data_IF_594774747781
#
_entry.id   IF_594774747781
#
_cell.length_a   1.000
_cell.length_b   1.000
_cell.length_c   1.000
_cell.angle_alpha   90.00
_cell.angle_beta   90.00
_cell.angle_gamma   90.00
#
_symmetry.space_group_name_H-M   'P 1'
#
loop_
_entity.id
_entity.type
_entity.pdbx_description
1 polymer ?
#
# COMPACT_ATOMS: atom_id res chain seq x y z
N UNK A 1 -0.10 -10.15 -21.76
CA UNK A 1 -0.41 -9.86 -20.65
C UNK A 1 0.13 -8.68 -20.24
N UNK A 2 -0.81 -7.68 -18.64
CA UNK A 2 0.04 -6.32 -18.88
C UNK A 2 -0.44 -6.24 -17.50
N UNK A 3 0.62 -5.34 -17.00
CA UNK A 3 0.56 -5.10 -15.19
C UNK A 3 0.25 -3.55 -15.30
N UNK A 4 -0.39 -3.10 -15.23
CA UNK A 4 -0.84 -1.37 -14.64
C UNK A 4 -0.20 -1.16 -13.16
N UNK A 5 0.60 -0.69 -12.73
CA UNK A 5 0.79 -0.25 -11.49
C UNK A 5 0.04 1.19 -10.92
N UNK A 6 0.55 1.20 -9.67
CA UNK A 6 -0.36 2.17 -8.74
C UNK A 6 -1.39 2.74 -9.55
N UNK A 7 -2.68 2.53 -9.83
CA UNK A 7 -3.87 3.36 -10.34
C UNK A 7 -4.14 4.13 -8.85
N UNK A 8 -4.22 5.28 -9.27
CA UNK A 8 -5.06 6.20 -8.00
C UNK A 8 -6.55 6.66 -8.32
N UNK A 9 -7.24 6.65 -9.52
CA UNK A 9 -8.61 7.21 -9.63
C UNK A 9 -9.94 6.09 -9.78
N UNK A 10 -10.94 6.57 -9.94
CA UNK A 10 -12.48 5.33 -9.87
C UNK A 10 -12.49 5.57 -11.04
N UNK A 11 -11.82 6.22 -12.19
CA UNK A 11 -12.21 6.05 -13.43
C UNK A 11 -10.76 4.71 -14.20
N UNK A 12 -10.05 4.61 -13.75
CA UNK A 12 -8.78 3.64 -13.42
C UNK A 12 -9.36 2.15 -13.47
N UNK A 13 -10.28 2.70 -12.04
CA UNK A 13 -10.86 0.80 -11.84
C UNK A 13 -12.05 0.79 -12.39
N UNK A 14 -12.32 1.90 -13.44
CA UNK A 14 -14.12 1.51 -14.22
C UNK A 14 -13.57 0.76 -15.40
N UNK A 15 -12.06 1.68 -16.06
CA UNK A 15 -11.28 0.92 -17.48
C UNK A 15 -10.78 -0.39 -17.21
N UNK A 16 -9.83 -0.75 -15.62
CA UNK A 16 -9.90 -2.33 -15.25
C UNK A 16 -10.65 -3.06 -15.42
N UNK A 17 -11.98 -2.81 -14.94
CA UNK A 17 -13.04 -3.88 -14.44
C UNK A 17 -13.87 -4.19 -16.32
N UNK A 18 -13.99 -3.25 -16.90
CA UNK A 18 -14.31 -2.97 -18.28
C UNK A 18 -13.43 -3.88 -19.05
N UNK A 19 -11.95 -4.10 -19.12
CA UNK A 19 -10.94 -4.55 -19.86
C UNK A 19 -11.23 -6.00 -19.19
N UNK A 20 -11.02 -5.93 -18.16
CA UNK A 20 -11.39 -7.94 -17.42
C UNK A 20 -12.43 -8.23 -17.50
N UNK A 21 -13.97 -7.78 -17.84
CA UNK A 21 -14.85 -8.47 -18.33
C UNK A 21 -15.01 -8.61 -19.94
N UNK A 22 -14.19 -7.82 -20.89
CA UNK A 22 -13.80 -8.13 -22.18
C UNK A 22 -12.91 -9.65 -22.47
N UNK A 23 -12.51 -10.09 -20.96
CA UNK A 23 -11.45 -10.90 -21.35
C UNK A 23 -10.19 -11.42 -21.41
N UNK A 24 -9.87 -9.12 -21.35
CA UNK A 24 -8.28 -8.93 -21.57
C UNK A 24 -7.32 -9.46 -19.91
N UNK A 25 -6.13 -9.84 -20.86
CA UNK A 25 -5.11 -10.23 -19.86
C UNK A 25 -4.34 -8.85 -19.03
N UNK A 26 -5.53 -8.20 -18.28
CA UNK A 26 -4.88 -7.12 -17.75
C UNK A 26 -4.97 -7.46 -16.13
N UNK A 27 -3.95 -6.50 -15.34
CA UNK A 27 -3.89 -6.69 -14.05
C UNK A 27 -3.48 -5.33 -13.34
N UNK A 28 -3.84 -4.99 -12.05
CA UNK A 28 -3.63 -3.79 -11.30
C UNK A 28 -2.94 -3.71 -10.12
N UNK A 29 -2.07 -2.70 -9.51
CA UNK A 29 -2.09 -2.77 -8.40
C UNK A 29 -2.46 -0.99 -7.86
N UNK A 30 -2.53 -0.53 -6.19
CA UNK A 30 -2.75 0.33 -5.95
C UNK A 30 -1.61 0.79 -4.64
N UNK A 31 -1.52 1.82 -4.40
CA UNK A 31 -0.31 1.86 -3.31
C UNK A 31 -1.36 2.41 -2.03
N UNK A 32 -0.75 1.92 -1.03
CA UNK A 32 -1.31 1.88 0.37
C UNK A 32 -1.69 3.86 0.74
N UNK A 33 -0.91 4.54 0.38
CA UNK A 33 -1.31 6.23 0.72
C UNK A 33 -1.97 6.23 -0.21
N UNK A 34 -2.77 6.14 -1.48
CA UNK A 34 -3.75 5.89 -2.33
C UNK A 34 -5.07 5.62 -1.68
N UNK A 35 -5.27 4.68 -0.92
CA UNK A 35 -6.06 3.81 0.22
C UNK A 35 -6.22 5.03 1.72
N UNK A 36 -5.34 4.96 2.02
CA UNK A 36 -5.05 5.38 3.49
C UNK A 36 -5.33 7.37 3.39
N UNK A 37 -5.24 8.27 2.90
CA UNK A 37 -5.51 9.39 2.68
C UNK A 37 -6.16 10.04 1.61
N UNK A 38 -7.01 11.09 2.01
CA UNK A 38 -7.32 11.41 1.19
C UNK A 38 -7.16 13.22 0.72
N UNK A 39 -7.56 13.84 -0.27
CA UNK A 39 -6.68 14.93 -1.08
C UNK A 39 -6.67 16.14 0.00
N UNK A 40 -7.94 15.79 1.02
CA UNK A 40 -8.05 16.92 2.08
C UNK A 40 -6.70 17.40 2.98
N UNK A 41 -5.88 16.05 2.85
CA UNK A 41 -4.49 15.80 3.55
C UNK A 41 -2.93 17.10 2.82
N UNK A 42 -3.79 17.68 1.95
CA UNK A 42 -2.77 17.99 0.81
C UNK A 42 -3.01 19.75 1.28
N UNK A 43 -4.07 20.05 1.72
CA UNK A 43 -4.48 21.45 2.08
C UNK A 43 -3.49 22.70 3.09
N UNK A 44 -2.39 21.41 4.00
CA UNK A 44 -1.40 22.28 4.32
C UNK A 44 -0.03 22.08 3.44
N UNK A 45 -0.33 21.74 2.22
CA UNK A 45 1.41 21.78 1.41
C UNK A 45 2.53 21.18 1.93
N UNK A 46 1.75 20.03 2.98
CA UNK A 46 3.01 18.76 3.54
C UNK A 46 3.78 18.22 2.11
N UNK A 47 4.94 18.43 2.37
CA UNK A 47 5.57 17.40 0.95
C UNK A 47 5.77 15.97 1.69
N UNK A 48 5.53 15.48 2.56
CA UNK A 48 5.57 14.30 3.00
C UNK A 48 4.34 13.60 2.31
N UNK A 49 3.44 14.44 1.95
CA UNK A 49 2.13 13.76 1.04
C UNK A 49 2.22 13.85 -0.46
N UNK A 50 3.06 14.34 -0.93
CA UNK A 50 3.57 14.31 -2.29
C UNK A 50 3.95 13.23 -2.72
N UNK A 51 3.17 12.49 -3.89
CA UNK A 51 3.18 10.96 -4.28
C UNK A 51 2.96 10.80 -5.74
N UNK A 52 3.61 10.28 -6.51
CA UNK A 52 3.28 10.18 -8.06
C UNK A 52 2.68 8.71 -8.09
N UNK A 53 1.25 8.47 -8.83
CA UNK A 53 -0.08 9.04 -8.55
C UNK A 53 -0.03 10.13 -6.96
N UNK A 54 -0.18 11.01 -7.58
CA UNK A 54 -1.23 11.84 -6.44
C UNK A 54 -2.12 10.93 -5.77
N UNK A 55 -2.30 11.53 -3.98
CA UNK A 55 -3.37 11.27 -3.38
C UNK A 55 -4.75 12.07 -4.33
N UNK A 56 -5.73 11.56 -3.76
CA UNK A 56 -6.97 11.37 -4.48
C UNK A 56 -7.91 12.03 -3.84
N UNK A 57 -9.39 12.37 -4.23
CA UNK A 57 -10.53 12.34 -3.45
C UNK A 57 -11.13 11.66 -2.57
N UNK A 58 -11.68 11.62 -1.51
CA UNK A 58 -13.05 10.49 -1.36
C UNK A 58 -13.54 9.48 -1.94
N UNK A 59 -14.18 9.89 -3.12
CA UNK A 59 -14.57 9.34 -3.93
C UNK A 59 -13.97 8.15 -5.01
N UNK A 60 -12.26 8.77 -5.31
CA UNK A 60 -11.70 7.81 -5.94
C UNK A 60 -11.37 7.06 -4.95
N UNK A 61 -10.73 7.06 -3.15
CA UNK A 61 -10.69 6.24 -2.39
C UNK A 61 -11.59 5.12 -2.18
N UNK A 62 -12.76 5.39 -2.23
CA UNK A 62 -13.97 4.49 -1.79
C UNK A 62 -13.51 3.80 -3.47
N UNK A 63 -13.82 4.34 -4.66
CA UNK A 63 -14.00 3.09 -6.09
C UNK A 63 -12.51 2.09 -5.56
N UNK A 64 -11.47 2.47 -5.08
CA UNK A 64 -10.13 2.41 -5.08
C UNK A 64 -10.34 0.77 -4.40
N UNK A 65 -11.16 0.99 -2.78
CA UNK A 65 -11.60 0.26 -2.07
C UNK A 65 -12.47 -0.76 -2.58
N UNK A 66 -13.58 -0.72 -3.81
CA UNK A 66 -14.76 -1.57 -3.96
C UNK A 66 -13.73 -2.04 -5.03
N UNK A 67 -12.74 -1.62 -5.62
CA UNK A 67 -11.78 -2.71 -6.69
C UNK A 67 -11.17 -3.86 -6.18
N UNK A 68 -10.78 -3.57 -4.73
CA UNK A 68 -9.96 -4.41 -4.00
C UNK A 68 -10.87 -5.59 -3.67
N UNK A 69 -11.95 -5.18 -2.82
CA UNK A 69 -13.13 -6.05 -2.76
C UNK A 69 -13.82 -6.64 -3.99
N UNK A 70 -14.24 -6.80 -4.94
CA UNK A 70 -14.82 -6.88 -6.13
C UNK A 70 -13.74 -7.57 -7.11
N UNK A 71 -12.07 -7.58 -6.33
CA UNK A 71 -11.25 -8.38 -7.38
C UNK A 71 -10.89 -7.51 -8.44
N UNK A 72 -11.20 -6.55 -8.75
CA UNK A 72 -10.66 -5.63 -10.19
C UNK A 72 -9.36 -4.87 -9.61
N UNK A 73 -9.07 -5.03 -8.70
CA UNK A 73 -7.46 -4.55 -8.23
C UNK A 73 -7.15 -5.99 -7.80
N UNK A 74 -5.35 -6.27 -8.29
CA UNK A 74 -5.13 -7.74 -8.17
C UNK A 74 -4.14 -7.24 -6.71
N UNK A 75 -3.82 -6.37 -6.25
CA UNK A 75 -2.85 -6.17 -5.16
C UNK A 75 -2.81 -5.07 -4.64
N UNK A 76 -2.28 -4.87 -3.59
CA UNK A 76 -1.55 -3.64 -3.00
C UNK A 76 -0.05 -3.86 -2.76
N UNK A 77 0.69 -2.14 -3.03
CA UNK A 77 2.03 -1.87 -3.02
C UNK A 77 1.97 -1.09 -1.82
N UNK A 78 3.61 -1.22 -1.35
CA UNK A 78 3.74 -0.13 -0.40
C UNK A 78 4.40 1.23 -0.61
N UNK A 79 4.45 0.50 -2.16
CA UNK A 79 5.18 2.16 -3.16
C UNK A 79 6.27 2.92 -2.21
N UNK A 80 7.17 1.78 -1.36
CA UNK A 80 7.96 2.41 -0.80
C UNK A 80 9.47 2.84 -1.79
N UNK A 81 8.93 4.82 -1.43
CA UNK A 81 10.03 5.17 -2.51
C UNK A 81 11.17 6.20 -1.08
N UNK A 82 12.20 5.95 -0.55
CA UNK A 82 13.04 6.20 0.47
C UNK A 82 14.08 7.56 -0.42
N UNK A 83 13.79 8.98 0.14
CA UNK A 83 14.54 9.68 -0.06
C UNK A 83 15.20 11.08 0.95
N UNK A 84 15.98 11.28 0.38
CA UNK A 84 16.60 12.29 1.30
C UNK A 84 16.01 13.46 1.34
N UNK A 85 16.61 13.94 2.50
CA UNK A 85 15.76 15.32 3.56
C UNK A 85 16.09 16.20 2.52
N UNK A 86 16.75 16.62 1.49
CA UNK A 86 17.42 17.66 0.84
C UNK A 86 16.56 17.66 -0.27
N UNK A 87 15.80 16.64 -0.78
CA UNK A 87 14.39 16.65 -2.04
C UNK A 87 13.07 16.80 -1.17
N UNK A 88 12.94 16.31 -0.03
CA UNK A 88 11.56 16.33 0.94
C UNK A 88 11.58 17.58 1.72
N UNK A 89 12.47 18.37 2.00
CA UNK A 89 12.51 19.77 3.05
C UNK A 89 12.69 20.88 2.27
N UNK A 90 11.53 20.89 1.00
CA UNK A 90 11.26 21.86 0.25
C UNK A 90 9.83 22.35 0.43
N UNK A 91 9.54 23.52 -0.60
CA UNK A 91 8.44 23.73 -0.77
C UNK A 91 7.46 22.92 -1.80
N UNK A 92 6.05 22.59 -1.87
CA UNK A 92 5.48 20.51 -2.09
C UNK A 92 5.62 21.22 -3.37
N UNK A 93 5.96 22.40 -4.22
CA UNK A 93 6.36 22.41 -5.92
C UNK A 93 7.21 21.91 -6.35
N UNK A 94 8.14 22.34 -5.55
CA UNK A 94 9.68 21.72 -5.60
C UNK A 94 10.25 20.55 -4.75
N UNK A 95 9.37 19.91 -4.32
CA UNK A 95 9.75 18.49 -3.08
C UNK A 95 9.64 17.32 -4.50
N UNK A 96 10.09 16.09 -4.33
CA UNK A 96 10.41 15.04 -5.11
C UNK A 96 9.02 14.67 -4.58
N UNK A 97 8.76 13.95 -5.88
CA UNK A 97 7.40 12.58 -5.60
C UNK A 97 7.49 11.29 -4.50
N UNK A 98 7.20 10.63 -3.67
CA UNK A 98 7.66 9.69 -3.22
C UNK A 98 7.13 9.93 -1.61
N UNK A 99 7.19 8.16 -1.03
CA UNK A 99 7.02 8.37 0.83
C UNK A 99 7.20 7.23 0.67
N UNK A 100 7.92 6.99 1.62
CA UNK A 100 8.20 5.34 2.30
C UNK A 100 7.30 4.55 3.21
N UNK A 101 6.99 3.67 2.75
CA UNK A 101 5.55 2.16 3.17
C UNK A 101 5.48 0.79 3.29
N UNK A 102 7.11 0.80 3.82
CA UNK A 102 7.09 -0.44 4.06
C UNK A 102 6.55 -0.93 5.19
N UNK A 103 7.35 -0.11 6.38
CA UNK A 103 7.06 0.02 7.64
C UNK A 103 5.46 -0.30 8.19
N UNK A 104 4.71 0.92 7.48
CA UNK A 104 3.47 1.01 7.21
C UNK A 104 2.21 0.67 6.67
N UNK A 105 2.90 0.08 6.04
CA UNK A 105 1.70 -1.02 5.34
C UNK A 105 0.72 -1.69 5.65
N UNK A 106 0.88 -3.04 6.57
CA UNK A 106 0.21 -4.02 6.79
C UNK A 106 0.08 -3.08 7.94
N UNK A 107 -0.09 -2.01 9.03
CA UNK A 107 -0.58 -1.49 9.95
C UNK A 107 -1.66 -0.63 9.43
N UNK A 108 -1.28 0.61 8.51
CA UNK A 108 -2.31 1.42 7.89
C UNK A 108 -3.76 0.54 7.25
N UNK A 109 -3.42 -0.70 6.51
CA UNK A 109 -4.13 -1.29 5.61
C UNK A 109 -5.03 -2.50 6.92
N UNK A 110 -4.67 -2.91 7.78
CA UNK A 110 -5.56 -3.47 9.09
C UNK A 110 -6.23 -2.56 9.66
N UNK A 111 -6.09 -1.04 9.70
CA UNK A 111 -6.91 -0.41 9.86
C UNK A 111 -8.56 0.08 8.89
N UNK A 112 -8.42 -0.56 7.93
CA UNK A 112 -9.51 0.03 7.04
C UNK A 112 -9.91 -1.61 6.03
N UNK A 113 -9.34 -2.83 5.84
CA UNK A 113 -9.88 -3.98 5.37
C UNK A 113 -9.80 -5.29 6.31
N UNK A 114 -10.75 -6.37 5.47
CA UNK A 114 -10.65 -7.30 6.61
C UNK A 114 -9.61 -7.98 6.36
N UNK A 115 -8.96 -8.42 7.95
CA UNK A 115 -7.83 -9.17 7.19
C UNK A 115 -7.43 -10.12 6.28
N UNK A 116 -8.35 -11.08 6.34
CA UNK A 116 -8.35 -11.68 5.36
C UNK A 116 -7.78 -11.47 3.67
N UNK A 117 -8.75 -10.36 3.17
CA UNK A 117 -8.67 -9.65 1.79
C UNK A 117 -6.84 -9.14 1.94
N UNK A 118 -6.86 -8.26 3.41
CA UNK A 118 -5.37 -7.36 3.45
C UNK A 118 -4.16 -9.12 3.22
N UNK A 119 -4.31 -9.96 3.72
CA UNK A 119 -3.64 -10.88 3.59
C UNK A 119 -3.67 -11.42 2.11
N UNK A 120 -4.24 -11.52 1.38
CA UNK A 120 -4.96 -12.18 0.02
C UNK A 120 -3.67 -11.31 -0.57
N UNK A 121 -3.82 -9.54 -0.53
CA UNK A 121 -3.69 -8.86 -1.57
C UNK A 121 -2.47 -8.37 -1.37
N UNK A 122 -1.66 -8.58 -0.03
CA UNK A 122 -0.39 -9.21 0.48
C UNK A 122 0.76 -9.86 -0.12
N UNK A 123 -0.13 -11.39 -0.39
CA UNK A 123 0.67 -12.31 -0.62
C UNK A 123 0.35 -13.35 -1.61
N UNK A 124 -0.93 -13.77 -2.21
CA UNK A 124 -1.59 -14.68 -3.50
C UNK A 124 -1.05 -13.84 -4.35
N UNK A 125 -1.41 -12.62 -4.66
CA UNK A 125 -1.72 -11.75 -6.14
C UNK A 125 -0.30 -12.01 -6.95
N UNK A 126 1.48 -12.30 -5.80
CA UNK A 126 2.10 -12.10 -6.76
C UNK A 126 2.56 -13.65 -7.68
N UNK A 127 1.36 -13.88 -7.63
CA UNK A 127 1.01 -15.67 -8.94
C UNK A 127 0.68 -14.81 -10.34
N UNK A 128 0.59 -13.45 -10.08
CA UNK A 128 0.23 -12.31 -11.60
C UNK A 128 1.87 -12.70 -12.12
N UNK A 129 2.61 -12.32 -11.35
CA UNK A 129 3.94 -12.41 -11.80
C UNK A 129 4.46 -13.54 -11.94
N UNK A 130 3.97 -14.60 -11.95
CA UNK A 130 4.09 -16.31 -11.85
C UNK A 130 5.14 -17.10 -11.07
N UNK A 131 5.59 -16.25 -9.70
CA UNK A 131 5.75 -16.26 -8.43
C UNK A 131 4.79 -17.10 -7.51
N UNK A 132 5.42 -18.32 -7.55
CA UNK A 132 4.65 -19.32 -6.46
C UNK A 132 4.40 -19.41 -5.26
N UNK A 133 2.95 -19.62 -4.72
CA UNK A 133 3.16 -19.63 -3.52
C UNK A 133 3.31 -21.03 -2.79
N UNK A 134 4.09 -20.33 -1.66
CA UNK A 134 4.02 -22.20 -0.86
C UNK A 134 3.04 -21.67 0.26
N UNK A 135 2.57 -23.02 0.43
CA UNK A 135 2.03 -23.24 1.83
C UNK A 135 2.24 -23.13 3.06
N UNK A 136 2.49 -22.81 4.12
CA UNK A 136 2.63 -23.07 5.21
C UNK A 136 2.24 -24.47 5.63
N UNK A 137 3.12 -25.38 5.56
CA UNK A 137 3.35 -27.04 5.67
C UNK A 137 4.65 -27.43 6.53
N UNK A 138 4.65 -28.45 7.20
CA UNK A 138 5.79 -29.82 7.31
C UNK A 138 6.44 -29.63 6.36
N UNK A 139 7.73 -29.73 6.67
CA UNK A 139 8.86 -29.80 5.27
C UNK A 139 9.27 -28.46 4.43
N UNK A 140 8.66 -27.46 4.65
CA UNK A 140 8.44 -26.37 3.73
C UNK A 140 10.06 -25.25 4.41
N UNK A 141 10.30 -24.55 3.46
CA UNK A 141 11.58 -23.58 4.18
C UNK A 141 10.42 -22.57 4.93
N UNK A 142 10.80 -22.08 5.95
CA UNK A 142 10.25 -21.03 6.61
C UNK A 142 10.49 -19.76 5.77
N UNK A 143 8.90 -19.17 5.90
CA UNK A 143 9.30 -17.91 5.37
C UNK A 143 7.57 -16.76 5.68
N UNK A 144 7.88 -16.28 6.96
CA UNK A 144 6.98 -16.32 7.73
C UNK A 144 6.77 -14.93 8.50
N UNK A 145 5.55 -13.86 8.59
CA UNK A 145 5.09 -13.10 9.55
C UNK A 145 4.67 -13.32 10.64
N UNK A 146 4.85 -12.88 12.03
CA UNK A 146 4.76 -13.17 13.00
C UNK A 146 3.57 -11.58 13.43
N UNK A 147 2.30 -11.67 13.35
CA UNK A 147 1.70 -10.21 14.27
C UNK A 147 0.64 -10.68 14.94
N UNK A 148 0.52 -9.85 15.79
CA UNK A 148 -1.51 -9.53 16.49
C UNK A 148 -2.05 -8.28 15.83
N UNK A 149 -3.02 -8.93 14.95
CA UNK A 149 -4.30 -8.10 13.79
C UNK A 149 -4.69 -7.43 14.80
N UNK A 150 -4.87 -7.56 15.97
CA UNK A 150 -5.75 -6.72 17.05
C UNK A 150 -5.44 -4.88 17.81
N UNK A 151 -3.85 -5.28 17.91
CA UNK A 151 -2.92 -4.18 18.45
C UNK A 151 -3.29 -3.64 18.20
N UNK A 152 -3.45 -2.02 18.49
CA UNK A 152 -3.51 -0.68 18.00
C UNK A 152 -1.86 -0.44 18.66
N UNK A 153 -1.46 0.73 17.64
CA UNK A 153 -0.17 1.49 17.95
C UNK A 153 -0.34 3.04 17.31
N UNK A 154 0.62 3.51 18.09
CA UNK A 154 0.48 4.97 17.07
C UNK A 154 2.39 4.86 16.59
N UNK A 155 2.24 5.24 15.62
CA UNK A 155 3.40 5.28 14.88
C UNK A 155 4.40 6.47 14.70
N UNK A 156 5.44 6.33 15.11
CA UNK A 156 6.67 7.05 16.00
C UNK A 156 7.64 6.87 14.57
N UNK A 157 8.77 8.37 15.03
CA UNK A 157 9.69 7.96 14.42
C UNK A 157 10.81 7.39 14.73
N UNK A 158 10.57 6.44 15.88
CA UNK A 158 11.35 5.25 16.89
C UNK A 158 11.29 3.82 15.47
N UNK A 159 9.59 3.72 15.11
CA UNK A 159 8.83 2.82 14.59
C UNK A 159 9.72 2.91 12.76
N UNK A 160 10.16 3.86 12.27
CA UNK A 160 10.98 3.92 11.31
C UNK A 160 12.21 3.13 10.86
N UNK A 161 12.56 1.89 10.32
CA UNK A 161 14.18 1.48 10.37
C UNK A 161 14.59 2.14 9.10
N UNK A 162 13.69 2.92 7.93
CA UNK A 162 14.34 3.48 6.69
C UNK A 162 15.71 4.12 7.41
N UNK A 163 16.44 3.99 6.69
CA UNK A 163 17.49 5.85 6.33
C UNK A 163 16.52 6.76 6.49
N UNK A 164 15.52 7.04 5.40
CA UNK A 164 14.84 7.96 4.90
C UNK A 164 13.85 8.10 6.39
N UNK A 165 13.68 9.12 6.41
CA UNK A 165 12.17 9.52 7.40
C UNK A 165 11.04 10.30 6.32
N UNK A 166 10.99 10.25 4.71
CA UNK A 166 9.95 10.77 4.37
C UNK A 166 8.22 10.46 4.30
N UNK A 167 7.91 10.28 5.35
CA UNK A 167 6.31 9.64 5.38
C UNK A 167 5.89 10.24 6.62
N UNK A 168 4.09 10.21 5.98
CA UNK A 168 2.96 11.22 6.75
C UNK A 168 2.22 10.33 7.51
N UNK A 169 2.73 9.16 8.15
CA UNK A 169 2.25 8.22 9.44
C UNK A 169 2.84 8.48 9.95
N UNK A 170 3.70 9.17 10.68
CA UNK A 170 4.26 9.56 11.84
C UNK A 170 2.56 10.43 12.90
N UNK A 171 2.92 9.82 13.58
CA UNK A 171 1.49 10.28 14.63
C UNK A 171 0.02 9.47 14.44
N UNK A 172 0.04 8.61 13.42
CA UNK A 172 -1.13 8.09 13.10
C UNK A 172 -1.01 6.56 13.85
N UNK A 173 -2.62 6.46 13.80
CA UNK A 173 -3.14 5.15 14.73
C UNK A 173 -3.19 4.40 13.96
N UNK A 174 -1.89 3.20 14.24
CA UNK A 174 -2.09 2.06 13.20
C UNK A 174 -2.63 0.65 13.55
N UNK A 175 -2.78 -0.22 13.00
CA UNK A 175 -3.94 -1.45 13.75
C UNK A 175 -2.68 -2.74 13.03
N UNK A 176 -2.25 -3.53 14.03
CA UNK A 176 -1.45 -5.02 13.45
C UNK A 176 -0.11 -4.27 13.83
N UNK A 177 0.53 -5.25 15.08
CA UNK A 177 1.57 -5.20 15.23
C UNK A 177 2.76 -6.16 14.78
N UNK A 178 3.61 -6.03 14.06
CA UNK A 178 4.60 -7.37 13.03
C UNK A 178 5.83 -7.53 14.97
N UNK A 179 5.70 -9.00 15.01
CA UNK A 179 6.71 -9.20 15.86
C UNK A 179 7.83 -9.59 15.34
N UNK A 180 7.95 -11.04 14.38
CA UNK A 180 9.22 -11.66 14.13
C UNK A 180 8.65 -11.69 12.36
N UNK A 181 9.71 -11.59 11.88
CA UNK A 181 9.93 -12.44 10.75
C UNK A 181 10.80 -13.83 10.92
N UNK A 182 10.62 -14.91 10.52
CA UNK A 182 11.53 -15.88 10.39
C UNK A 182 11.53 -16.47 7.99
N UNK A 183 12.40 -16.49 8.58
CA UNK A 183 13.15 -16.43 7.01
C UNK A 183 14.20 -17.64 6.99
N UNK A 184 13.81 -18.74 6.18
CA UNK A 184 14.87 -20.27 6.55
C UNK A 184 15.77 -20.21 4.89
#
# INVERSE_FOLDING_TARGET
>A
KLHIPTISTKKSVELIRAAKAEGLKVSCSVAVHNLFFTDEVLEGFGSNYKTNPPIRTKEDVEALLDGLNDGTIDMITSDHNPLDIEHKKLEFDKATDGIIGLETAFGALNTMLPLELLIEKLTLSKAVFNIKNQPIAVGQVANLTLFDPSQSYEFTEKDVLSKSKNTPFIGKELKGKVYRVLVG
#
